data_IF_681045005193
#
_entry.id   IF_681045005193
#
_cell.length_a   1.000
_cell.length_b   1.000
_cell.length_c   1.000
_cell.angle_alpha   90.00
_cell.angle_beta   90.00
_cell.angle_gamma   90.00
#
_symmetry.space_group_name_H-M   'P 1'
#
loop_
_entity.id
_entity.type
_entity.pdbx_description
1 polymer ?
#
# COMPACT_ATOMS: atom_id res chain seq x y z
N UNK A 1 -11.54 -2.31 -10.43
CA UNK A 1 -10.63 -2.81 -10.50
C UNK A 1 -9.99 -3.40 -9.15
N UNK A 2 -9.81 -4.21 -9.59
CA UNK A 2 -9.29 -5.54 -9.17
C UNK A 2 -9.15 -4.97 -7.63
N UNK A 3 -8.99 -5.26 -6.65
CA UNK A 3 -8.65 -5.50 -5.12
C UNK A 3 -7.27 -5.59 -5.09
N UNK A 4 -6.09 -5.30 -4.49
CA UNK A 4 -5.00 -5.30 -4.06
C UNK A 4 -4.51 -5.66 -2.93
N UNK A 5 -3.99 -7.09 -2.13
CA UNK A 5 -4.10 -7.29 -0.96
C UNK A 5 -2.95 -7.65 -0.78
N UNK A 6 -1.70 -7.41 0.12
CA UNK A 6 -0.16 -7.77 0.13
C UNK A 6 -0.60 -8.25 1.95
N UNK A 7 -0.58 -9.17 2.46
CA UNK A 7 -0.32 -9.93 3.41
C UNK A 7 0.96 -9.63 3.98
N UNK A 8 1.15 -9.47 5.34
CA UNK A 8 2.26 -9.54 6.36
C UNK A 8 3.03 -10.60 6.93
N UNK A 9 3.43 -11.67 6.23
CA UNK A 9 3.89 -12.93 6.69
C UNK A 9 4.94 -13.00 7.57
N UNK A 10 6.34 -12.23 7.35
CA UNK A 10 7.35 -12.10 8.11
C UNK A 10 7.70 -11.69 9.10
N UNK A 11 6.66 -10.38 8.95
CA UNK A 11 6.40 -9.48 10.12
C UNK A 11 7.51 -7.82 9.53
N UNK A 12 8.30 -8.26 8.67
CA UNK A 12 9.14 -7.20 7.66
C UNK A 12 8.30 -6.25 6.90
N UNK A 13 7.33 -6.75 6.51
CA UNK A 13 6.77 -5.88 5.35
C UNK A 13 5.11 -5.61 5.53
N UNK A 14 4.81 -4.47 5.17
CA UNK A 14 3.39 -3.55 5.40
C UNK A 14 2.19 -4.54 4.99
N UNK A 15 1.21 -4.90 6.14
CA UNK A 15 0.15 -5.20 5.11
C UNK A 15 -0.61 -3.92 4.43
N UNK A 16 -1.04 -4.28 3.26
CA UNK A 16 -1.68 -3.42 2.26
C UNK A 16 -3.21 -3.93 1.80
N UNK A 17 -4.00 -2.84 1.73
CA UNK A 17 -5.56 -3.25 1.08
C UNK A 17 -5.76 -2.21 0.70
N UNK A 18 -6.00 -2.42 -0.86
CA UNK A 18 -6.44 -1.23 -1.72
C UNK A 18 -7.83 -1.35 -2.10
N UNK A 19 -8.83 -1.18 -2.13
CA UNK A 19 -10.42 -1.92 -2.30
C UNK A 19 -11.21 -0.45 -2.83
N UNK A 20 -10.97 0.18 -3.75
CA UNK A 20 -11.72 0.63 -4.38
C UNK A 20 -13.59 0.55 -4.11
N UNK A 21 -13.87 -0.71 -4.44
CA UNK A 21 -15.21 -1.19 -3.87
C UNK A 21 -15.59 -0.91 -2.75
N UNK A 22 -14.86 -1.11 -1.87
CA UNK A 22 -15.14 -1.35 0.00
C UNK A 22 -14.93 0.31 0.40
N UNK A 23 -14.03 0.84 -0.63
CA UNK A 23 -13.64 2.55 -0.59
C UNK A 23 -12.77 2.34 0.95
N UNK A 24 -11.69 1.23 0.90
CA UNK A 24 -10.64 0.79 1.84
C UNK A 24 -9.13 1.25 1.16
N UNK A 25 -8.36 1.81 2.18
CA UNK A 25 -6.51 2.08 1.27
C UNK A 25 -5.75 2.09 2.57
N UNK A 26 -5.37 1.22 2.97
CA UNK A 26 -4.59 1.20 4.21
C UNK A 26 -3.07 0.48 3.38
N UNK A 27 -2.66 0.47 4.94
CA UNK A 27 -0.88 0.25 4.68
C UNK A 27 -0.76 0.52 6.40
N UNK A 28 -0.23 -0.66 6.69
CA UNK A 28 -0.23 -0.85 7.94
C UNK A 28 0.72 -1.99 8.52
N UNK A 29 1.83 -1.58 9.56
CA UNK A 29 2.87 -2.20 10.25
C UNK A 29 4.37 -1.85 10.12
N UNK A 30 4.94 -2.65 10.07
CA UNK A 30 6.59 -2.44 9.40
C UNK A 30 7.02 -2.64 8.08
N UNK A 31 7.79 -1.46 7.96
CA UNK A 31 8.46 -1.40 6.31
C UNK A 31 9.44 -1.44 5.83
N UNK A 32 10.09 -2.81 5.92
CA UNK A 32 11.52 -3.47 6.23
C UNK A 32 11.93 -4.06 4.64
N UNK A 33 11.10 -3.68 3.60
CA UNK A 33 11.40 -4.88 2.20
C UNK A 33 13.18 -4.72 1.66
N UNK A 34 13.51 -5.29 1.29
CA UNK A 34 14.79 -5.21 1.18
C UNK A 34 15.07 -4.62 -0.40
N UNK A 35 14.04 -4.41 -1.61
CA UNK A 35 14.12 -3.89 -2.43
C UNK A 35 12.76 -2.99 -2.44
N UNK A 36 12.47 -1.77 -1.95
CA UNK A 36 11.46 -0.84 -1.36
C UNK A 36 11.07 -0.53 -2.96
N UNK A 37 11.57 -0.26 -3.89
CA UNK A 37 11.24 0.33 -5.07
C UNK A 37 10.02 -0.70 -5.94
N UNK A 38 11.03 -1.78 -5.56
CA UNK A 38 10.13 -3.40 -6.51
C UNK A 38 9.26 -3.68 -5.19
N UNK A 39 8.89 -3.40 -4.11
CA UNK A 39 8.04 -3.58 -3.24
C UNK A 39 6.71 -3.30 -3.33
N UNK A 40 6.81 -1.92 -3.95
CA UNK A 40 5.89 -0.98 -4.17
C UNK A 40 5.19 -0.50 -5.30
N UNK A 41 5.99 -1.16 -6.52
CA UNK A 41 5.70 -1.09 -7.60
C UNK A 41 3.86 -1.58 -7.93
N UNK A 42 3.48 -2.39 -7.88
CA UNK A 42 2.25 -2.65 -7.78
C UNK A 42 1.20 -1.91 -7.33
N UNK A 43 1.82 -1.42 -5.58
CA UNK A 43 0.82 -0.72 -4.97
C UNK A 43 0.92 0.50 -6.22
N UNK A 44 1.64 1.43 -6.17
CA UNK A 44 2.29 2.39 -7.13
C UNK A 44 1.17 2.78 -8.32
N UNK A 45 1.52 1.28 -9.39
CA UNK A 45 0.42 0.93 -10.56
C UNK A 45 -1.02 1.27 -10.25
N UNK A 46 -1.66 0.35 -9.04
CA UNK A 46 -2.71 0.21 -8.71
C UNK A 46 -3.22 1.70 -8.49
N UNK A 47 -2.89 2.36 -7.59
CA UNK A 47 -2.64 3.82 -7.58
C UNK A 47 -2.96 4.89 -8.45
N UNK A 48 -1.89 4.91 -9.42
CA UNK A 48 -2.02 5.13 -11.16
C UNK A 48 -3.38 5.02 -11.42
N UNK A 49 -3.71 3.58 -11.49
CA UNK A 49 -4.89 3.00 -11.85
C UNK A 49 -6.34 4.11 -11.34
N UNK A 50 -6.19 3.86 -10.10
CA UNK A 50 -7.68 4.46 -9.34
C UNK A 50 -7.48 6.09 -9.97
N UNK A 51 -6.51 6.40 -9.84
CA UNK A 51 -6.76 8.19 -9.81
C UNK A 51 -7.69 8.71 -11.44
N UNK A 52 -7.71 7.59 -12.11
CA UNK A 52 -8.28 7.83 -13.53
C UNK A 52 -9.75 8.18 -13.00
N UNK A 53 -10.52 7.28 -12.48
CA UNK A 53 -11.81 7.34 -12.09
C UNK A 53 -11.80 6.88 -10.11
N UNK A 54 -11.93 7.94 -9.63
CA UNK A 54 -11.48 7.86 -8.18
C UNK A 54 -13.01 7.96 -7.32
N UNK A 55 -12.73 7.52 -5.98
CA UNK A 55 -14.30 7.68 -5.61
C UNK A 55 -14.60 9.38 -5.21
N UNK A 56 -15.74 9.33 -4.73
CA UNK A 56 -15.57 10.97 -4.11
C UNK A 56 -15.13 11.29 -3.01
N UNK A 57 -14.46 10.40 -2.44
CA UNK A 57 -13.26 11.08 -1.41
C UNK A 57 -13.03 9.60 -1.24
N UNK A 58 -11.87 9.90 -0.94
CA UNK A 58 -10.52 8.73 -0.72
C UNK A 58 -9.92 9.21 0.47
N UNK A 59 -10.14 8.26 1.73
CA UNK A 59 -9.52 8.02 3.07
C UNK A 59 -7.99 7.42 2.94
N UNK A 60 -6.92 7.93 2.99
CA UNK A 60 -5.82 7.00 2.79
C UNK A 60 -5.33 6.66 3.81
N UNK A 61 -5.64 5.58 5.13
CA UNK A 61 -4.82 5.40 6.09
C UNK A 61 -3.36 4.78 5.88
N UNK A 62 -2.48 5.29 6.69
CA UNK A 62 -0.99 5.17 6.88
C UNK A 62 -0.60 4.92 8.17
N UNK A 63 -0.27 3.74 8.11
CA UNK A 63 0.52 3.95 9.91
C UNK A 63 1.00 2.62 10.47
N UNK A 64 2.35 2.87 9.92
CA UNK A 64 3.34 2.51 10.13
C UNK A 64 4.24 2.72 11.56
N UNK A 65 4.80 1.38 11.88
CA UNK A 65 5.22 1.37 12.86
C UNK A 65 6.57 1.66 13.04
N UNK A 66 7.53 1.15 11.70
CA UNK A 66 8.69 2.06 12.06
C UNK A 66 9.30 1.15 10.29
N UNK A 67 9.80 2.13 9.60
CA UNK A 67 10.22 2.12 8.21
C UNK A 67 11.60 2.34 7.73
N UNK A 68 12.10 1.85 7.03
CA UNK A 68 14.25 2.02 6.76
C UNK A 68 13.93 2.60 6.06
N UNK A 69 15.32 3.82 5.64
CA UNK A 69 15.77 4.44 4.45
C UNK A 69 15.44 4.18 3.11
N UNK A 70 15.25 3.15 2.81
CA UNK A 70 14.82 2.17 2.03
C UNK A 70 13.72 3.00 1.19
N UNK A 71 12.43 2.52 2.00
CA UNK A 71 11.16 2.45 2.26
C UNK A 71 10.39 3.88 2.69
N UNK A 72 11.51 4.55 2.75
CA UNK A 72 11.48 6.10 2.77
C UNK A 72 11.66 6.89 1.28
N UNK A 73 11.53 6.57 0.28
CA UNK A 73 12.07 6.81 -1.31
C UNK A 73 10.83 6.43 -2.11
#
# INVERSE_FOLDING_TARGET
MEKLIINNQRGDIPKITLDKEANVFEICGKSLPENAVEFYSPVIKWIKEYVQNPNPETIFTINLDYFNSSSSK
#
